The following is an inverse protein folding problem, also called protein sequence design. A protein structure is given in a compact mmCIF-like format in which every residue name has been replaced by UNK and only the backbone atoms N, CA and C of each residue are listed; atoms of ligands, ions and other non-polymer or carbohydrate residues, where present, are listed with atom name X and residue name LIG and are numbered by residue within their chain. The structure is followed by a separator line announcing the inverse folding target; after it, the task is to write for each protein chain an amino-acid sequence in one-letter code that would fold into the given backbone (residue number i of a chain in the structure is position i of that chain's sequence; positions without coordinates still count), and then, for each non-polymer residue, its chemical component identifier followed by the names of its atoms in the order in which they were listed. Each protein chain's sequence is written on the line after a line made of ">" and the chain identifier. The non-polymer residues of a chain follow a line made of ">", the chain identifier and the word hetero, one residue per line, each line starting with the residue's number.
data_IF_249668955920
#
_entry.id   IF_249668955920
#
_cell.length_a   1.000
_cell.length_b   1.000
_cell.length_c   1.000
_cell.angle_alpha   90.00
_cell.angle_beta   90.00
_cell.angle_gamma   90.00
#
_symmetry.space_group_name_H-M   'P 1'
#
loop_
_entity.id
_entity.type
_entity.pdbx_description
1 polymer ?
#
# COMPACT_ATOMS: atom_id res chain seq x y z
N UNK A 1 -0.53 11.52 -18.22
CA UNK A 1 -1.09 11.79 -16.83
C UNK A 1 0.19 10.94 -15.70
N UNK A 2 1.00 11.35 -15.05
CA UNK A 2 2.07 10.98 -14.27
C UNK A 2 2.05 9.76 -13.37
N UNK A 3 2.26 8.75 -13.18
CA UNK A 3 2.03 7.46 -12.77
C UNK A 3 2.13 7.87 -11.26
N UNK A 4 2.90 8.74 -10.84
CA UNK A 4 2.38 9.33 -9.13
C UNK A 4 0.86 9.70 -9.08
N UNK A 5 0.43 9.92 -9.97
CA UNK A 5 -0.56 10.92 -9.74
C UNK A 5 -2.39 9.50 -9.85
N UNK A 6 -1.63 8.58 -11.09
CA UNK A 6 -2.15 7.48 -10.82
C UNK A 6 -2.71 6.56 -10.23
N UNK A 7 -1.50 6.71 -9.06
CA UNK A 7 -1.57 5.95 -8.24
C UNK A 7 -2.49 6.69 -6.90
N UNK A 8 -2.35 8.02 -6.75
CA UNK A 8 -3.39 8.72 -6.12
C UNK A 8 -5.06 8.90 -6.75
N UNK A 9 -4.66 8.79 -8.11
CA UNK A 9 -6.30 8.64 -8.57
C UNK A 9 -7.05 7.47 -8.13
N UNK A 10 -6.24 6.42 -8.34
CA UNK A 10 -6.72 5.15 -7.89
C UNK A 10 -7.49 5.19 -6.36
N UNK A 11 -6.47 5.77 -5.29
CA UNK A 11 -7.24 5.68 -4.03
C UNK A 11 -8.74 6.83 -3.91
N UNK A 12 -8.66 7.86 -4.67
CA UNK A 12 -10.20 8.48 -5.09
C UNK A 12 -11.10 7.50 -5.46
N UNK A 13 -11.22 6.66 -6.01
CA UNK A 13 -11.72 6.15 -6.72
C UNK A 13 -12.17 4.90 -6.57
N UNK A 14 -11.41 4.20 -5.55
CA UNK A 14 -11.90 3.05 -3.91
C UNK A 14 -12.85 4.19 -3.45
N UNK A 15 -12.49 5.13 -2.92
CA UNK A 15 -13.21 5.84 -2.13
C UNK A 15 -14.77 5.99 -2.41
N UNK A 16 -14.90 6.51 -4.05
CA UNK A 16 -16.23 6.85 -4.33
C UNK A 16 -16.64 5.06 -4.90
N UNK A 17 -15.74 4.27 -5.15
CA UNK A 17 -16.78 3.28 -5.12
C UNK A 17 -17.37 2.88 -3.40
N UNK A 18 -16.68 2.85 -2.36
CA UNK A 18 -16.98 3.27 -0.81
C UNK A 18 -18.28 3.59 -0.78
N UNK A 19 -18.10 5.03 -1.08
CA UNK A 19 -19.63 5.38 -0.65
C UNK A 19 -20.55 5.45 -1.75
N UNK A 20 -20.31 5.04 -2.77
CA UNK A 20 -21.85 4.47 -3.90
C UNK A 20 -22.59 3.56 -3.23
N UNK A 21 -21.17 2.37 -2.61
CA UNK A 21 -22.10 1.32 -1.79
C UNK A 21 -22.67 1.35 -0.60
N UNK A 22 -22.17 2.21 0.13
CA UNK A 22 -22.70 2.86 1.47
C UNK A 22 -23.90 3.77 0.96
N UNK A 23 -24.07 4.17 0.07
CA UNK A 23 -25.50 5.45 -0.89
C UNK A 23 -26.53 3.96 -1.56
N UNK A 24 -26.01 2.69 -2.22
CA UNK A 24 -27.25 1.68 -2.26
C UNK A 24 -27.76 1.20 -1.20
N UNK A 25 -27.77 0.93 -0.11
CA UNK A 25 -28.21 0.50 0.80
C UNK A 25 -29.45 1.62 1.30
N UNK A 26 -29.18 2.88 1.52
CA UNK A 26 -30.01 4.18 1.46
C UNK A 26 -30.85 4.35 0.74
N UNK A 27 -30.89 3.64 -0.91
CA UNK A 27 -31.60 4.10 -2.22
C UNK A 27 -32.65 3.03 -1.93
N UNK A 28 -31.71 1.71 -1.95
CA UNK A 28 -32.85 0.38 -2.20
C UNK A 28 -33.92 0.37 -0.90
N UNK A 29 -33.62 0.86 0.01
CA UNK A 29 -34.20 0.48 1.06
C UNK A 29 -35.06 1.94 2.38
N UNK A 30 -36.21 1.86 2.05
CA UNK A 30 -37.00 2.93 3.69
C UNK A 30 -37.69 2.27 4.54
N UNK A 31 -37.14 2.75 5.69
CA UNK A 31 -38.18 2.16 7.20
C UNK A 31 -38.93 3.01 6.84
N UNK A 32 -40.65 2.69 7.52
CA UNK A 32 -41.29 3.39 7.03
C UNK A 32 -42.45 3.04 8.64
N UNK A 33 -43.18 3.40 9.35
CA UNK A 33 -44.39 3.24 10.32
C UNK A 33 -45.74 2.63 9.32
N UNK A 34 -45.95 1.51 9.80
CA UNK A 34 -47.32 0.98 9.29
C UNK A 34 -48.10 2.02 8.81
N UNK A 35 -48.63 1.83 7.56
CA UNK A 35 -49.44 3.16 7.23
C UNK A 35 -48.94 4.20 6.96
N UNK A 36 -47.83 3.93 7.12
CA UNK A 36 -46.66 5.88 6.13
C UNK A 36 -47.18 5.44 4.69
N UNK A 37 -47.21 6.81 4.07
CA UNK A 37 -46.99 6.54 2.70
C UNK A 37 -45.31 6.67 2.02
N UNK A 38 -45.49 5.51 1.01
CA UNK A 38 -44.19 6.06 0.23
C UNK A 38 -43.24 7.39 0.01
N UNK A 39 -41.95 8.21 0.25
CA UNK A 39 -42.11 9.79 0.16
C UNK A 39 -42.25 9.47 -1.52
N UNK A 40 -42.44 10.46 -2.33
CA UNK A 40 -43.03 11.39 -3.47
C UNK A 40 -42.11 11.38 -4.44
N UNK A 41 -40.46 11.69 -3.83
CA UNK A 41 -39.35 11.99 -4.48
C UNK A 41 -38.13 10.80 -3.93
N UNK A 42 -37.36 10.74 -4.35
CA UNK A 42 -36.26 10.25 -4.73
C UNK A 42 -34.97 10.80 -5.24
N UNK A 43 -33.98 11.36 -4.58
CA UNK A 43 -33.06 12.38 -5.80
C UNK A 43 -32.11 11.64 -6.65
N UNK A 44 -32.53 10.25 -6.39
CA UNK A 44 -31.44 9.24 -7.23
C UNK A 44 -32.05 7.92 -7.57
N UNK A 45 -32.11 7.04 -8.68
CA UNK A 45 -32.32 5.70 -8.34
C UNK A 45 -31.33 4.87 -7.58
N UNK A 46 -31.26 3.33 -7.81
CA UNK A 46 -30.44 2.45 -7.61
C UNK A 46 -29.80 1.85 -8.86
N UNK A 47 -30.30 1.92 -9.58
CA UNK A 47 -30.17 2.23 -11.04
C UNK A 47 -29.10 3.15 -11.73
N UNK A 48 -29.64 4.01 -11.37
CA UNK A 48 -28.31 5.64 -11.59
C UNK A 48 -26.82 5.39 -10.66
N UNK A 49 -27.00 4.69 -9.89
CA UNK A 49 -25.96 4.42 -8.64
C UNK A 49 -25.33 3.03 -9.03
N UNK A 50 -25.87 1.83 -10.03
CA UNK A 50 -25.24 0.73 -11.15
C UNK A 50 -24.46 1.13 -11.91
N UNK A 51 -25.37 2.11 -12.64
CA UNK A 51 -24.21 2.94 -13.73
C UNK A 51 -23.18 3.61 -13.40
N UNK A 52 -22.89 4.35 -12.18
CA UNK A 52 -21.67 4.92 -12.06
C UNK A 52 -20.75 3.76 -11.41
N UNK A 53 -21.64 3.03 -10.73
CA UNK A 53 -20.63 1.76 -10.21
C UNK A 53 -19.86 1.74 -11.15
N UNK A 54 -20.39 0.59 -12.35
CA UNK A 54 -19.73 0.31 -13.33
C UNK A 54 -18.86 0.33 -13.87
N UNK A 55 -19.31 1.89 -14.07
CA UNK A 55 -18.42 3.02 -14.74
C UNK A 55 -17.05 3.60 -14.41
N UNK A 56 -17.25 3.58 -12.73
CA UNK A 56 -15.85 3.87 -12.24
C UNK A 56 -15.37 2.36 -12.05
N UNK A 57 -15.87 1.48 -12.05
CA UNK A 57 -15.17 -0.10 -11.76
C UNK A 57 -14.68 -0.17 -13.40
N UNK A 58 -14.86 0.01 -14.68
CA UNK A 58 -13.99 0.11 -16.05
C UNK A 58 -13.33 1.00 -15.89
N UNK A 59 -13.62 1.79 -14.93
CA UNK A 59 -12.08 2.59 -15.39
C UNK A 59 -11.01 2.41 -14.68
N UNK A 60 -11.70 2.30 -13.61
CA UNK A 60 -10.33 1.66 -12.29
C UNK A 60 -9.63 0.85 -12.93
N UNK A 61 -10.12 -1.23 -13.63
CA UNK A 61 -9.96 -1.37 -14.00
C UNK A 61 -8.69 -1.38 -15.20
N UNK A 62 -9.34 0.03 -16.08
CA UNK A 62 -7.88 -0.05 -16.97
C UNK A 62 -6.68 0.77 -16.50
N UNK A 63 -7.48 1.61 -15.51
CA UNK A 63 -6.04 2.31 -14.46
C UNK A 63 -5.03 1.23 -14.07
N UNK A 64 -5.54 0.26 -13.71
CA UNK A 64 -4.72 -0.52 -13.21
C UNK A 64 -3.94 -1.17 -14.00
N UNK A 65 -4.52 -1.59 -14.92
CA UNK A 65 -3.71 -2.57 -16.44
C UNK A 65 -2.55 -1.46 -16.95
N UNK A 66 -2.60 -0.21 -16.68
CA UNK A 66 -1.74 0.80 -17.90
C UNK A 66 -0.81 1.07 -16.26
N UNK A 67 -1.32 1.04 -15.22
CA UNK A 67 -0.20 1.66 -14.21
C UNK A 67 1.12 0.01 -14.33
N UNK A 68 0.09 -1.01 -14.40
CA UNK A 68 1.19 -2.68 -14.17
C UNK A 68 1.78 -2.64 -15.60
N UNK A 69 1.54 -1.87 -16.86
CA UNK A 69 2.38 -1.55 -18.07
C UNK A 69 3.56 -0.97 -17.73
N UNK A 70 3.51 0.13 -17.18
CA UNK A 70 4.27 1.62 -17.63
C UNK A 70 5.23 0.87 -15.85
N UNK A 71 4.75 0.30 -14.64
CA UNK A 71 5.77 -0.54 -13.89
C UNK A 71 6.58 -1.54 -14.85
N UNK A 72 5.98 -2.38 -15.46
CA UNK A 72 7.24 -3.66 -16.09
C UNK A 72 8.20 -2.64 -16.77
N UNK A 73 7.92 -1.55 -17.59
CA UNK A 73 8.81 -1.00 -18.74
C UNK A 73 9.47 -0.26 -18.22
N UNK A 74 9.04 0.95 -16.94
CA UNK A 74 9.66 1.64 -16.63
C UNK A 74 11.18 0.82 -16.18
N UNK A 75 12.66 1.57 -16.20
CA UNK A 75 13.39 1.03 -15.52
C UNK A 75 14.41 1.96 -14.42
N UNK A 76 14.31 0.84 -13.39
CA UNK A 76 15.46 1.73 -12.16
C UNK A 76 16.73 1.46 -11.90
N UNK A 77 17.73 2.27 -12.09
CA UNK A 77 18.91 1.89 -12.05
C UNK A 77 19.42 2.01 -10.19
N UNK A 78 19.57 0.70 -10.02
CA UNK A 78 20.10 0.19 -8.74
C UNK A 78 21.57 0.33 -8.23
N UNK A 79 22.23 0.40 -7.00
CA UNK A 79 23.32 -0.42 -6.71
C UNK A 79 23.56 -1.75 -7.46
N UNK A 80 22.61 -2.81 -7.42
CA UNK A 80 22.52 -3.95 -7.86
C UNK A 80 22.49 -4.34 -9.47
N UNK A 81 22.30 -2.89 -10.04
CA UNK A 81 21.67 -2.89 -11.31
C UNK A 81 20.50 -2.41 -12.23
N UNK A 82 20.28 -2.17 -13.18
CA UNK A 82 19.21 -1.68 -13.36
C UNK A 82 17.51 -2.89 -13.52
N UNK A 83 16.69 -2.48 -12.48
CA UNK A 83 15.67 -3.15 -12.29
C UNK A 83 14.19 -3.15 -13.05
N UNK A 84 13.54 -3.48 -13.61
CA UNK A 84 11.82 -2.98 -13.35
C UNK A 84 11.25 -2.13 -12.39
N UNK A 85 10.67 -1.14 -12.77
CA UNK A 85 10.15 -0.62 -11.50
C UNK A 85 9.27 -1.39 -10.57
N UNK A 86 8.49 -2.37 -10.99
CA UNK A 86 7.82 -3.71 -10.15
C UNK A 86 8.70 -4.31 -9.35
N UNK A 87 9.80 -4.09 -9.81
CA UNK A 87 10.89 -5.45 -9.08
C UNK A 87 11.77 -4.39 -8.18
N UNK A 88 11.77 -3.16 -8.44
CA UNK A 88 12.49 -2.14 -7.54
C UNK A 88 11.27 -1.80 -6.60
N UNK A 89 10.53 -1.98 -6.25
CA UNK A 89 9.36 -1.63 -5.60
C UNK A 89 9.35 -2.71 -4.63
N UNK A 90 9.62 -4.15 -5.18
CA UNK A 90 9.61 -5.12 -4.25
C UNK A 90 10.86 -6.05 -3.72
N UNK A 91 11.92 -5.42 -4.25
CA UNK A 91 13.26 -5.03 -3.61
C UNK A 91 13.60 -3.98 -2.46
N UNK A 92 12.84 -2.56 -2.93
CA UNK A 92 12.55 -1.74 -2.07
C UNK A 92 12.01 -2.54 -0.08
N UNK A 93 10.86 -3.02 -0.66
CA UNK A 93 10.29 -3.98 0.54
C UNK A 93 10.70 -4.78 1.30
N UNK A 94 11.53 -5.30 0.42
CA UNK A 94 12.80 -6.69 1.11
C UNK A 94 14.19 -6.20 1.83
N UNK A 95 14.42 -4.79 1.45
CA UNK A 95 15.39 -4.33 2.08
C UNK A 95 14.62 -3.32 3.54
N UNK A 96 13.78 -3.40 3.18
CA UNK A 96 12.97 -2.45 4.45
C UNK A 96 12.52 -3.75 5.60
N UNK A 97 12.74 -4.66 4.75
CA UNK A 97 11.99 -5.89 5.93
C UNK A 97 13.61 -6.59 6.36
N UNK A 98 14.70 -6.64 5.77
CA UNK A 98 16.02 -6.63 6.09
C UNK A 98 16.37 -5.81 7.61
N UNK A 99 16.19 -4.44 6.74
CA UNK A 99 16.74 -3.54 7.91
C UNK A 99 16.20 -3.91 9.52
N UNK A 100 14.71 -4.08 9.47
CA UNK A 100 14.23 -3.88 10.31
C UNK A 100 14.74 -5.28 11.38
N UNK A 101 14.59 -6.83 10.75
CA UNK A 101 15.51 -8.02 11.14
C UNK A 101 16.72 -7.69 11.66
N UNK A 102 17.44 -7.09 11.44
CA UNK A 102 18.94 -6.63 11.81
C UNK A 102 18.93 -5.33 12.87
N UNK A 103 17.87 -4.29 12.89
CA UNK A 103 17.29 -3.58 13.96
C UNK A 103 16.95 -4.60 15.21
N UNK A 104 15.99 -5.14 15.11
CA UNK A 104 15.44 -5.90 16.12
C UNK A 104 16.76 -6.63 16.73
N UNK A 105 17.84 -7.65 15.89
CA UNK A 105 18.68 -8.50 16.52
C UNK A 105 20.17 -7.32 17.28
N UNK A 106 19.67 -6.41 16.62
CA UNK A 106 21.28 -5.21 17.53
C UNK A 106 20.32 -4.51 18.96
N UNK A 107 19.46 -4.55 18.77
CA UNK A 107 18.59 -4.31 19.81
C UNK A 107 18.76 -5.00 21.35
N UNK A 108 18.93 -6.45 20.84
CA UNK A 108 19.28 -7.68 21.93
C UNK A 108 20.53 -7.36 22.45
N UNK A 109 20.87 -7.39 24.14
CA UNK A 109 21.66 -7.70 24.89
C UNK A 109 22.29 -9.10 24.70
N UNK A 110 23.97 -8.63 24.53
CA UNK A 110 24.36 -10.24 24.45
C UNK A 110 24.33 -11.46 25.76
N UNK A 111 23.97 -11.21 26.58
CA UNK A 111 22.99 -11.62 27.31
C UNK A 111 22.01 -11.59 28.14
N UNK A 112 21.02 -11.73 28.09
CA UNK A 112 19.86 -11.47 28.75
C UNK A 112 19.00 -12.63 29.62
N UNK A 113 19.33 -12.18 30.78
CA UNK A 113 18.61 -12.37 32.27
C UNK A 113 17.30 -13.60 32.20
N UNK A 114 16.61 -14.35 32.27
CA UNK A 114 14.98 -14.19 32.00
C UNK A 114 15.07 -15.39 33.87
N UNK A 115 14.09 -15.03 34.31
CA UNK A 115 13.16 -15.95 35.51
C UNK A 115 13.04 -16.97 34.92
N UNK A 116 13.08 -18.07 35.36
CA UNK A 116 12.58 -19.33 35.38
C UNK A 116 11.56 -19.44 35.68
N UNK A 117 10.61 -20.79 34.63
CA UNK A 117 9.09 -20.99 35.37
C UNK A 117 8.99 -21.67 36.39
N UNK A 118 9.93 -21.99 37.28
CA UNK A 118 10.23 -23.04 38.16
C UNK A 118 10.98 -22.21 39.85
N UNK A 119 10.81 -22.04 41.36
CA UNK A 119 11.43 -20.96 42.33
C UNK A 119 12.99 -21.75 41.87
N UNK A 120 14.03 -20.35 41.54
CA UNK A 120 15.69 -21.02 42.11
C UNK A 120 16.33 -20.75 40.20
N UNK A 121 15.98 -20.92 39.40
CA UNK A 121 16.69 -21.52 38.20
C UNK A 121 16.72 -19.85 37.57
N UNK A 122 17.73 -19.73 37.15
CA UNK A 122 18.33 -18.18 36.47
C UNK A 122 18.93 -19.37 35.60
N UNK A 123 17.75 -18.61 33.94
CA UNK A 123 18.03 -19.25 32.39
C UNK A 123 18.58 -17.73 31.86
N UNK A 124 19.93 -18.05 31.50
CA UNK A 124 20.69 -17.12 30.37
C UNK A 124 20.39 -17.15 28.95
N UNK A 125 19.84 -16.28 28.45
CA UNK A 125 19.48 -16.31 26.81
C UNK A 125 20.69 -15.50 26.28
N UNK A 126 21.34 -16.40 25.86
CA UNK A 126 23.25 -15.65 25.26
C UNK A 126 22.80 -15.40 23.67
N UNK A 127 23.17 -14.51 23.34
CA UNK A 127 23.35 -14.25 21.62
C UNK A 127 24.34 -14.84 21.22
N UNK A 128 24.13 -15.64 20.05
CA UNK A 128 25.57 -16.40 19.06
C UNK A 128 25.62 -15.43 18.21
N UNK A 129 25.66 -14.48 18.26
CA UNK A 129 26.37 -12.99 17.32
C UNK A 129 26.56 -12.16 18.11
N UNK A 130 27.03 -10.99 17.20
CA UNK A 130 27.45 -9.38 17.89
C UNK A 130 26.64 -8.50 17.88
N UNK A 131 25.59 -7.97 18.34
CA UNK A 131 24.71 -6.79 18.25
C UNK A 131 24.97 -5.66 17.56
N UNK A 132 26.64 -5.50 17.49
CA UNK A 132 27.02 -4.00 17.56
C UNK A 132 27.28 -4.63 15.68
N UNK A 133 27.56 -5.31 15.14
CA UNK A 133 27.75 -5.89 14.16
C UNK A 133 26.63 -5.53 12.94
N UNK A 134 25.27 -6.20 14.27
CA UNK A 134 24.11 -6.02 12.98
C UNK A 134 23.78 -4.74 13.42
N UNK A 135 23.83 -4.28 14.40
CA UNK A 135 23.43 -2.63 14.35
C UNK A 135 24.14 -1.67 12.97
N UNK A 136 25.72 -2.43 12.84
CA UNK A 136 26.10 -1.58 11.73
C UNK A 136 25.46 -2.21 9.91
N UNK A 137 24.89 -3.47 10.26
CA UNK A 137 24.36 -4.28 8.49
C UNK A 137 23.21 -3.34 8.95
N UNK A 138 22.31 -3.28 9.76
CA UNK A 138 20.82 -2.31 9.86
C UNK A 138 21.08 -0.66 9.36
N UNK A 139 22.18 -0.03 9.86
CA UNK A 139 22.06 0.93 8.83
C UNK A 139 22.97 1.31 7.45
N UNK A 140 23.67 0.78 7.09
CA UNK A 140 23.68 -0.23 5.75
C UNK A 140 22.69 -0.45 5.15
N UNK A 141 21.94 -1.34 5.33
CA UNK A 141 20.49 -1.45 4.28
C UNK A 141 19.88 -0.72 4.40
N UNK A 142 19.55 0.50 5.80
CA UNK A 142 18.70 1.23 5.83
C UNK A 142 18.86 2.57 4.55
N UNK A 143 20.29 2.51 4.54
CA UNK A 143 20.82 3.62 3.98
C UNK A 143 20.56 2.99 1.86
N UNK A 144 20.70 1.67 1.66
CA UNK A 144 20.48 1.26 0.33
C UNK A 144 18.76 1.37 0.16
N UNK A 145 17.80 0.84 1.05
CA UNK A 145 16.54 1.24 1.20
C UNK A 145 16.03 2.35 0.82
N UNK A 146 16.68 3.66 1.73
CA UNK A 146 16.05 5.15 0.82
C UNK A 146 16.84 5.35 -0.26
N UNK A 147 17.83 4.99 -0.42
CA UNK A 147 18.14 5.32 -2.19
C UNK A 147 17.17 4.33 -2.95
N UNK A 148 16.65 3.38 -2.96
CA UNK A 148 16.23 2.87 -3.99
C UNK A 148 14.87 3.25 -3.82
N UNK A 149 13.90 3.83 -2.55
CA UNK A 149 12.74 4.21 -3.02
C UNK A 149 13.13 5.60 -3.33
N UNK A 150 13.75 6.38 -3.38
CA UNK A 150 13.86 7.50 -3.70
C UNK A 150 14.21 7.52 -5.36
N UNK A 151 14.93 6.86 -6.08
CA UNK A 151 14.64 6.11 -7.46
C UNK A 151 13.17 5.63 -8.01
N UNK A 152 12.96 5.50 -6.73
CA UNK A 152 11.15 4.67 -7.10
C UNK A 152 10.60 5.97 -7.16
N UNK A 153 10.49 6.64 -6.13
CA UNK A 153 9.59 8.23 -6.62
C UNK A 153 9.98 8.91 -7.43
N UNK A 154 11.01 9.04 -8.37
CA UNK A 154 11.86 9.80 -9.08
C UNK A 154 10.89 8.92 -10.80
N UNK A 155 11.01 7.92 -10.19
CA UNK A 155 10.37 7.43 -11.67
C UNK A 155 8.94 7.62 -11.57
N UNK A 156 8.25 7.40 -10.62
CA UNK A 156 7.17 7.76 -10.37
C UNK A 156 6.22 8.61 -10.87
N UNK A 157 7.31 10.02 -10.80
CA UNK A 157 6.73 11.36 -11.25
C UNK A 157 7.53 11.83 -12.75
N UNK A 158 8.39 10.70 -12.99
CA UNK A 158 8.53 10.94 -14.76
C UNK A 158 8.02 10.05 -15.87
N UNK A 159 7.12 8.86 -15.04
CA UNK A 159 6.30 7.75 -15.99
C UNK A 159 5.15 8.19 -16.33
N UNK A 160 4.86 8.44 -17.53
CA UNK A 160 3.65 8.99 -18.42
C UNK A 160 2.89 7.67 -18.39
N UNK A 161 1.21 7.64 -17.97
CA UNK A 161 0.47 6.73 -18.44
C UNK A 161 -0.47 7.12 -19.25
N UNK A 162 -1.12 6.85 -20.62
CA UNK A 162 -2.23 7.45 -21.43
C UNK A 162 -3.63 6.68 -20.38
N UNK A 163 -4.11 7.98 -19.76
CA UNK A 163 -5.58 7.86 -19.13
C UNK A 163 -5.80 8.85 -19.50
N UNK A 164 -7.00 8.96 -19.29
CA UNK A 164 -8.08 10.22 -19.32
C UNK A 164 -8.66 10.40 -18.05
N UNK A 165 -8.37 11.05 -17.00
CA UNK A 165 -8.24 11.72 -15.69
C UNK A 165 -9.81 12.59 -15.64
N UNK A 166 -9.94 13.17 -16.93
CA UNK A 166 -10.87 14.52 -17.05
C UNK A 166 -11.90 14.25 -16.14
N UNK A 167 -12.99 13.08 -15.86
CA UNK A 167 -14.12 12.95 -15.17
C UNK A 167 -13.40 12.90 -13.40
N UNK A 168 -12.37 13.00 -12.95
CA UNK A 168 -12.21 12.55 -11.72
C UNK A 168 -11.37 14.22 -11.03
N UNK A 169 -10.70 14.98 -12.19
CA UNK A 169 -10.24 16.44 -11.59
C UNK A 169 -10.94 17.59 -11.77
#
# INVERSE_FOLDING_TARGET
>A
MYLADAIKLKQLLLKQIDKLLEEVERVAFIELEKDEPLPTIQSRSLEDIEVELESIRCDMRRLDRLVCEANLRTVVETNDGPLPLVEAMEFAIQLRAQARMYQDLAERPKREFRTGYGEGTSIIKHALYDPELYRLKARDVEKRANRIASAIETANHRTEIDFDASRYM
#
